data_IF_472274384628
#
_entry.id   IF_472274384628
#
_cell.length_a   1.000
_cell.length_b   1.000
_cell.length_c   1.000
_cell.angle_alpha   90.00
_cell.angle_beta   90.00
_cell.angle_gamma   90.00
#
_symmetry.space_group_name_H-M   'P 1'
#
loop_
_entity.id
_entity.type
_entity.pdbx_description
1 polymer ?
#
# COMPACT_ATOMS: atom_id res chain seq x y z
N UNK A 1 -28.41 7.04 3.47
CA UNK A 1 -27.52 6.34 3.40
C UNK A 1 -26.91 6.19 4.76
N UNK A 2 -26.94 4.98 5.58
CA UNK A 2 -26.18 4.90 6.83
C UNK A 2 -25.04 4.22 6.69
N UNK A 3 -24.50 4.34 8.15
CA UNK A 3 -22.95 3.98 8.32
C UNK A 3 -22.98 2.25 8.57
N UNK A 4 -22.54 1.47 8.25
CA UNK A 4 -22.30 0.28 8.33
C UNK A 4 -21.14 -0.36 9.04
N UNK A 5 -21.80 -1.46 10.10
CA UNK A 5 -20.07 -1.63 10.77
C UNK A 5 -20.12 -2.77 11.10
N UNK A 6 -19.14 -3.91 10.31
CA UNK A 6 -19.31 -5.06 10.96
C UNK A 6 -18.06 -5.73 11.60
N UNK A 7 -18.24 -6.16 12.52
CA UNK A 7 -17.29 -6.72 13.27
C UNK A 7 -17.28 -8.51 13.33
N UNK A 8 -16.44 -9.06 12.70
CA UNK A 8 -16.20 -10.56 13.26
C UNK A 8 -16.39 -11.04 14.44
N UNK A 9 -16.99 -11.99 15.15
CA UNK A 9 -17.34 -12.72 16.31
C UNK A 9 -16.03 -13.86 16.96
N UNK A 10 -15.34 -13.72 15.52
CA UNK A 10 -13.76 -14.33 15.87
C UNK A 10 -13.01 -13.62 16.04
N UNK A 11 -12.30 -13.40 17.40
CA UNK A 11 -11.27 -12.95 17.30
C UNK A 11 -9.79 -13.22 17.57
N UNK A 12 -8.77 -12.83 16.85
CA UNK A 12 -7.30 -13.72 17.33
C UNK A 12 -6.54 -12.35 17.94
N UNK A 13 -6.78 -13.30 18.75
CA UNK A 13 -5.09 -11.87 20.03
C UNK A 13 -5.92 -11.03 20.54
N UNK A 14 -7.03 -10.66 20.30
CA UNK A 14 -7.80 -9.46 20.46
C UNK A 14 -8.55 -8.82 19.51
N UNK A 15 -8.13 -8.74 18.49
CA UNK A 15 -8.46 -7.83 17.27
C UNK A 15 -9.50 -9.13 16.26
N UNK A 16 -10.51 -8.32 15.74
CA UNK A 16 -11.33 -8.91 15.09
C UNK A 16 -10.76 -9.52 14.17
N UNK A 17 -10.93 -10.28 13.22
CA UNK A 17 -10.78 -11.51 12.04
C UNK A 17 -10.82 -10.48 10.72
N UNK A 18 -11.91 -9.89 10.82
CA UNK A 18 -12.38 -9.19 9.97
C UNK A 18 -13.21 -8.06 10.35
N UNK A 19 -12.97 -6.41 9.82
CA UNK A 19 -13.63 -5.45 9.92
C UNK A 19 -13.72 -4.15 9.62
N UNK A 20 -15.13 -4.45 9.01
CA UNK A 20 -15.53 -3.48 7.56
C UNK A 20 -16.53 -2.39 8.74
N UNK A 21 -15.55 -1.16 8.14
CA UNK A 21 -16.49 0.39 8.02
C UNK A 21 -16.69 0.65 6.93
N UNK A 22 -17.87 0.70 5.98
CA UNK A 22 -18.39 1.55 5.48
C UNK A 22 -19.36 2.40 5.71
N UNK A 23 -18.98 3.81 4.81
CA UNK A 23 -19.86 5.39 5.10
C UNK A 23 -19.35 6.45 4.99
N UNK A 24 -19.70 7.85 4.39
CA UNK A 24 -19.20 8.58 3.91
C UNK A 24 -18.53 9.05 4.53
N UNK A 25 -17.32 9.76 4.88
CA UNK A 25 -16.35 10.26 6.33
C UNK A 25 -17.07 11.30 7.00
N UNK A 26 -18.23 12.04 6.19
CA UNK A 26 -19.41 12.68 6.88
C UNK A 26 -20.23 12.31 7.62
N UNK A 27 -20.31 11.02 7.52
CA UNK A 27 -21.44 10.36 8.51
C UNK A 27 -20.86 9.38 9.75
N UNK A 28 -19.34 8.48 9.27
CA UNK A 28 -18.56 7.48 9.94
C UNK A 28 -17.73 8.34 10.88
N UNK A 29 -17.20 9.43 10.22
CA UNK A 29 -16.06 9.81 11.17
C UNK A 29 -14.75 9.36 10.55
N UNK A 30 -13.89 9.72 11.26
CA UNK A 30 -12.53 9.00 11.30
C UNK A 30 -12.11 7.50 11.84
N UNK A 31 -13.08 6.76 12.06
CA UNK A 31 -13.39 5.67 13.03
C UNK A 31 -12.54 4.72 11.77
N UNK A 32 -11.29 3.89 12.75
CA UNK A 32 -10.71 3.16 12.49
C UNK A 32 -11.22 1.88 11.97
N UNK A 33 -11.03 1.26 11.09
CA UNK A 33 -11.66 -0.38 11.28
C UNK A 33 -9.91 -0.87 11.59
N UNK A 34 -9.88 -1.87 12.97
CA UNK A 34 -8.82 -2.85 12.89
C UNK A 34 -9.03 -4.20 12.94
N UNK A 35 -8.43 -4.91 12.00
CA UNK A 35 -8.53 -6.31 12.34
C UNK A 35 -7.28 -7.13 11.45
N UNK A 36 -7.63 -8.49 11.50
CA UNK A 36 -6.74 -9.28 10.56
C UNK A 36 -7.33 -8.84 9.15
N UNK A 37 -8.38 -8.63 8.63
CA UNK A 37 -9.09 -7.93 7.36
C UNK A 37 -9.53 -6.55 7.52
N UNK A 38 -9.08 -5.58 7.46
CA UNK A 38 -9.58 -3.80 7.81
C UNK A 38 -9.80 -3.21 6.32
N UNK A 39 -11.38 -3.34 6.33
CA UNK A 39 -12.26 -2.29 5.14
C UNK A 39 -12.57 -0.84 5.78
N UNK A 40 -12.20 0.33 5.00
CA UNK A 40 -12.82 1.15 5.59
C UNK A 40 -11.86 2.70 5.70
N UNK A 41 -12.53 3.66 5.27
CA UNK A 41 -11.63 5.23 4.87
C UNK A 41 -10.30 5.13 5.72
N UNK A 42 -10.23 4.71 7.01
CA UNK A 42 -8.96 4.38 7.60
C UNK A 42 -8.93 2.77 7.98
N UNK A 43 -7.95 2.31 7.49
CA UNK A 43 -7.80 0.49 7.77
C UNK A 43 -6.36 0.72 8.43
N UNK A 44 -6.58 -0.25 9.39
CA UNK A 44 -5.20 -0.96 10.06
C UNK A 44 -5.78 -2.31 10.21
N UNK A 45 -4.57 -3.30 9.47
CA UNK A 45 -4.45 -4.82 9.74
C UNK A 45 -3.26 -5.36 9.35
N UNK A 46 -3.58 -6.45 8.93
CA UNK A 46 -2.80 -7.38 8.32
C UNK A 46 -3.09 -6.84 7.07
N UNK A 47 -4.10 -7.30 6.48
CA UNK A 47 -4.62 -7.02 5.03
C UNK A 47 -5.57 -5.39 5.21
N UNK A 48 -4.83 -4.10 5.23
CA UNK A 48 -5.69 -3.21 4.84
C UNK A 48 -6.42 -2.52 3.88
N UNK A 49 -7.41 -2.24 3.38
CA UNK A 49 -7.78 -1.97 2.57
C UNK A 49 -8.82 -0.31 2.56
N UNK A 50 -8.08 0.85 2.07
CA UNK A 50 -9.15 2.12 2.43
C UNK A 50 -8.73 2.92 1.26
N UNK A 51 -8.76 4.27 2.17
CA UNK A 51 -8.27 5.68 1.49
C UNK A 51 -6.71 5.58 1.89
N UNK A 52 -6.65 5.49 3.49
CA UNK A 52 -5.65 5.37 4.50
C UNK A 52 -4.98 3.70 5.17
N UNK A 53 -4.35 2.54 4.50
CA UNK A 53 -4.32 2.06 4.89
C UNK A 53 -2.65 1.57 5.54
N UNK A 54 -2.74 0.94 6.39
CA UNK A 54 -1.70 0.84 7.75
C UNK A 54 -1.76 -0.57 7.66
N UNK A 55 -0.64 -1.39 7.40
CA UNK A 55 -0.84 -2.79 7.29
C UNK A 55 0.51 -3.66 6.91
N UNK A 56 0.36 -5.00 6.93
CA UNK A 56 1.16 -5.63 6.08
C UNK A 56 0.84 -5.59 4.71
N UNK A 57 -0.06 -5.94 4.36
CA UNK A 57 -0.78 -5.24 2.90
C UNK A 57 -1.65 -4.51 3.12
N UNK A 58 -0.92 -3.19 2.49
CA UNK A 58 -1.96 -1.82 2.58
C UNK A 58 -2.34 -1.57 1.37
N UNK A 59 -3.51 -1.44 0.84
CA UNK A 59 -4.51 -1.39 -0.50
C UNK A 59 -5.28 0.29 -0.31
N UNK A 60 -4.89 1.24 -0.89
CA UNK A 60 -5.35 2.26 -0.61
C UNK A 60 -4.81 3.68 -1.24
N UNK A 61 -5.14 4.85 -1.24
CA UNK A 61 -4.90 6.55 -1.61
C UNK A 61 -3.57 6.78 -0.74
N UNK A 62 -3.31 6.26 0.49
CA UNK A 62 -2.28 6.62 1.21
C UNK A 62 -1.94 5.28 1.59
N UNK A 63 -0.83 4.67 1.36
CA UNK A 63 -0.67 3.34 2.12
C UNK A 63 0.41 2.91 2.95
N UNK A 64 0.43 2.31 3.96
CA UNK A 64 1.85 2.24 5.02
C UNK A 64 2.04 0.63 5.50
N UNK A 65 2.93 0.28 4.93
CA UNK A 65 3.14 -1.21 5.31
C UNK A 65 4.33 -2.12 4.61
N UNK A 66 4.33 -3.09 4.23
CA UNK A 66 5.01 -4.28 3.79
C UNK A 66 5.65 -4.36 2.54
N UNK A 67 4.03 -4.17 2.03
CA UNK A 67 3.17 -4.24 0.86
C UNK A 67 2.30 -3.41 0.39
N UNK A 68 2.57 -2.22 -0.52
CA UNK A 68 1.87 -1.20 -0.28
C UNK A 68 1.57 -1.08 -1.62
N UNK A 69 -0.02 -0.82 -2.48
CA UNK A 69 -0.29 -0.70 -3.31
C UNK A 69 -1.62 0.73 -3.41
N UNK A 70 -1.21 1.74 -3.97
CA UNK A 70 -1.44 2.75 -3.95
C UNK A 70 -1.52 3.92 -4.85
N UNK A 71 -1.89 5.26 -4.48
CA UNK A 71 -1.27 6.66 -4.81
C UNK A 71 0.13 6.93 -4.01
N UNK A 72 0.02 7.34 -2.84
CA UNK A 72 1.14 7.02 -1.90
C UNK A 72 1.38 5.88 -1.12
N UNK A 73 2.32 5.37 -1.31
CA UNK A 73 2.66 3.78 -1.44
C UNK A 73 3.90 3.57 -0.49
N UNK A 74 3.89 4.12 0.71
CA UNK A 74 4.97 3.30 1.69
C UNK A 74 4.83 2.53 2.38
N UNK A 75 6.04 1.73 1.22
CA UNK A 75 6.31 0.45 1.96
C UNK A 75 7.19 -0.06 2.06
N UNK A 76 7.78 -0.62 3.32
CA UNK A 76 9.32 -1.08 3.57
C UNK A 76 9.90 -2.08 2.47
N UNK A 77 9.17 -2.87 2.04
CA UNK A 77 9.36 -4.43 1.23
C UNK A 77 9.19 -3.63 -0.56
N UNK A 78 7.67 -3.61 -0.61
CA UNK A 78 7.33 -3.22 -2.07
C UNK A 78 6.44 -2.36 -2.03
N UNK A 79 6.68 -1.15 -2.72
CA UNK A 79 5.88 -0.20 -2.95
C UNK A 79 5.40 0.11 -4.54
N UNK A 80 4.28 0.03 -4.81
CA UNK A 80 3.84 0.50 -6.08
C UNK A 80 2.45 1.50 -5.93
N UNK A 81 2.69 2.43 -6.76
CA UNK A 81 1.89 3.65 -7.01
C UNK A 81 2.38 4.89 -7.45
N UNK A 82 1.44 5.71 -7.49
CA UNK A 82 2.04 7.25 -8.17
C UNK A 82 3.29 8.06 -7.48
N UNK A 83 3.45 7.79 -6.05
CA UNK A 83 4.95 7.66 -5.17
C UNK A 83 4.77 6.69 -4.69
N UNK A 84 5.80 5.71 -4.52
CA UNK A 84 6.46 4.82 -4.25
C UNK A 84 7.62 4.95 -3.22
N UNK A 85 8.03 4.19 -2.44
CA UNK A 85 8.73 3.64 -1.73
C UNK A 85 9.10 2.20 -0.92
N UNK A 86 10.46 2.24 -0.96
CA UNK A 86 10.40 0.96 -0.71
C UNK A 86 11.62 -0.09 -0.75
N UNK A 87 12.13 -1.13 -0.73
CA UNK A 87 13.00 -2.24 -0.73
C UNK A 87 12.76 -2.11 -2.57
N UNK A 88 11.79 -2.46 -3.24
CA UNK A 88 11.44 -2.32 -4.64
C UNK A 88 10.23 -1.30 -4.49
N UNK A 89 10.49 -0.06 -5.66
CA UNK A 89 9.39 0.90 -5.85
C UNK A 89 8.86 0.69 -6.76
N UNK A 90 7.86 0.79 -7.35
CA UNK A 90 7.38 0.83 -8.83
C UNK A 90 6.32 2.14 -8.65
N UNK A 91 6.85 2.93 -9.27
CA UNK A 91 5.54 4.48 -9.48
C UNK A 91 6.06 5.24 -10.49
N UNK A 92 5.40 6.22 -10.43
CA UNK A 92 6.26 7.82 -11.50
C UNK A 92 7.06 8.51 -10.75
N UNK A 93 7.21 8.64 -8.57
CA UNK A 93 8.36 9.01 -8.30
C UNK A 93 8.60 7.79 -7.68
N UNK A 94 10.11 6.75 -7.91
CA UNK A 94 9.72 6.02 -6.91
C UNK A 94 11.10 5.93 -6.48
N UNK A 95 11.18 5.75 -5.03
CA UNK A 95 12.44 5.57 -4.03
C UNK A 95 12.33 4.36 -3.30
N UNK A 96 13.97 4.23 -3.46
CA UNK A 96 13.91 2.37 -3.16
C UNK A 96 15.17 2.37 -3.80
N UNK A 97 15.86 0.53 -2.67
CA UNK A 97 16.82 0.69 -3.67
C UNK A 97 16.78 -0.20 -4.99
N UNK A 98 15.22 -0.99 -5.47
CA UNK A 98 15.20 -1.15 -6.98
C UNK A 98 14.12 0.31 -6.85
N UNK A 99 14.40 1.13 -7.70
CA UNK A 99 13.75 1.92 -8.19
C UNK A 99 13.19 2.31 -9.65
N UNK A 100 11.75 1.32 -9.56
CA UNK A 100 11.25 1.58 -11.32
C UNK A 100 10.30 2.54 -11.30
N UNK A 101 10.75 3.89 -12.19
CA UNK A 101 9.66 4.47 -12.36
C UNK A 101 10.33 5.94 -13.05
N UNK A 102 9.20 6.86 -13.47
CA UNK A 102 9.90 8.29 -13.76
C UNK A 102 10.73 8.87 -13.73
N UNK A 103 10.94 8.90 -12.27
CA UNK A 103 11.79 9.67 -11.22
C UNK A 103 12.25 8.82 -10.15
N UNK A 104 13.51 8.10 -10.82
CA UNK A 104 14.06 7.21 -9.22
C UNK A 104 14.90 7.57 -8.23
N UNK A 105 14.83 7.27 -7.06
CA UNK A 105 15.99 7.59 -6.55
C UNK A 105 16.30 6.77 -5.59
N UNK A 106 17.49 6.27 -5.87
CA UNK A 106 17.81 4.61 -4.91
C UNK A 106 19.16 4.22 -5.69
N UNK A 107 19.61 3.09 -5.39
CA UNK A 107 21.11 2.55 -5.34
C UNK A 107 21.24 2.00 -6.88
N UNK A 108 19.80 1.25 -7.08
CA UNK A 108 19.79 0.48 -8.70
C UNK A 108 18.59 1.31 -9.22
N UNK A 109 18.49 1.95 -10.07
CA UNK A 109 17.12 2.56 -10.78
C UNK A 109 17.70 2.20 -12.11
N UNK A 110 16.58 2.26 -13.17
CA UNK A 110 16.31 2.19 -14.22
C UNK A 110 17.00 3.44 -15.41
N UNK A 111 17.85 4.58 -14.91
CA UNK A 111 18.29 5.02 -15.41
C UNK A 111 20.04 5.08 -14.74
N UNK A 112 20.48 4.73 -14.24
CA UNK A 112 22.04 4.18 -13.31
C UNK A 112 22.13 2.34 -13.77
N UNK A 113 21.33 1.59 -14.08
CA UNK A 113 21.76 0.87 -13.76
C UNK A 113 21.12 -0.39 -14.96
N UNK A 114 21.76 -0.52 -16.53
CA UNK A 114 21.30 -0.65 -17.76
C UNK A 114 21.01 -2.16 -17.34
N UNK A 115 21.94 -3.22 -16.29
CA UNK A 115 22.02 -4.15 -15.98
C UNK A 115 20.30 -4.72 -15.82
N UNK A 116 19.59 -3.76 -14.93
CA UNK A 116 18.24 -3.55 -14.79
C UNK A 116 17.26 -4.51 -15.85
N UNK A 117 17.80 -3.47 -17.23
CA UNK A 117 17.46 -3.59 -18.21
C UNK A 117 17.16 -5.08 -18.85
N UNK A 118 18.07 -5.70 -18.57
CA UNK A 118 18.11 -6.86 -18.98
C UNK A 118 17.85 -8.29 -18.32
N UNK A 119 17.57 -7.86 -16.87
CA UNK A 119 17.05 -8.63 -16.12
C UNK A 119 15.39 -8.52 -16.19
N UNK A 120 14.59 -7.49 -16.72
CA UNK A 120 13.40 -7.22 -16.53
C UNK A 120 13.51 -7.39 -18.63
N UNK A 121 14.20 -8.07 -19.18
CA UNK A 121 13.66 -8.43 -20.76
C UNK A 121 13.57 -7.01 -21.87
N UNK A 122 13.84 -5.73 -21.39
CA UNK A 122 13.38 -5.12 -22.18
C UNK A 122 15.16 -4.71 -22.94
N UNK A 123 15.13 -4.37 -24.10
CA UNK A 123 16.13 -4.07 -25.07
C UNK A 123 16.85 -2.79 -24.62
N UNK A 124 17.94 -3.46 -25.02
CA UNK A 124 18.94 -2.62 -24.24
C UNK A 124 19.85 -1.72 -25.59
N UNK A 125 19.36 -1.64 -26.79
CA UNK A 125 19.63 -0.82 -27.32
C UNK A 125 19.27 0.80 -27.94
N UNK A 126 20.00 1.56 -27.23
CA UNK A 126 19.64 2.83 -28.49
C UNK A 126 20.30 3.27 -29.51
#
# INVERSE_FOLDING_TARGET
MRAFEYRSARTWMGLPLVHIVYGPIWLTGFRPACGILAVGNLAIGVVAIGGIAVGGLALGGIGLGLICLGGIALGLGVGLGGVATGYVALGGVAAGFYALGGVGIGAHTLQNDPGLLHLLGLPTER
#
